data_IF_926422497449
#
_entry.id   IF_926422497449
#
_cell.length_a   1.000
_cell.length_b   1.000
_cell.length_c   1.000
_cell.angle_alpha   90.00
_cell.angle_beta   90.00
_cell.angle_gamma   90.00
#
_symmetry.space_group_name_H-M   'P 1'
#
loop_
_entity.id
_entity.type
_entity.pdbx_description
1 polymer ?
#
# COMPACT_ATOMS: atom_id res chain seq x y z
N UNK A 1 -4.76 6.67 -76.02
CA UNK A 1 -4.02 7.11 -76.77
C UNK A 1 -4.37 8.58 -76.86
N UNK A 2 -3.93 9.32 -75.79
CA UNK A 2 -2.52 9.30 -75.21
C UNK A 2 -2.65 9.87 -73.68
N UNK A 3 -1.84 9.23 -73.05
CA UNK A 3 -1.25 9.26 -71.27
C UNK A 3 -0.49 10.68 -70.97
N UNK A 4 -0.99 10.94 -69.98
CA UNK A 4 0.02 11.96 -69.27
C UNK A 4 -1.09 12.85 -67.99
N UNK A 5 0.09 13.12 -66.97
CA UNK A 5 -0.02 12.48 -65.69
C UNK A 5 0.04 13.69 -64.66
N UNK A 6 -0.09 12.64 -63.52
CA UNK A 6 -0.19 13.52 -62.01
C UNK A 6 0.55 14.79 -61.86
N UNK A 7 0.37 15.44 -60.34
CA UNK A 7 -0.08 15.04 -59.05
C UNK A 7 -1.09 15.43 -57.89
N UNK A 8 -1.25 14.48 -57.32
CA UNK A 8 -2.34 14.60 -56.35
C UNK A 8 -1.61 15.08 -55.14
N UNK A 9 -1.89 16.37 -54.49
CA UNK A 9 -1.56 17.49 -53.77
C UNK A 9 -2.02 16.70 -52.12
N UNK A 10 -1.20 16.51 -51.50
CA UNK A 10 -0.95 17.33 -49.40
C UNK A 10 -2.18 16.03 -48.60
N UNK A 11 -1.22 15.07 -47.84
CA UNK A 11 -1.97 14.85 -47.35
C UNK A 11 -1.91 15.34 -45.63
N UNK A 12 -2.65 14.59 -44.52
CA UNK A 12 -2.38 15.51 -43.04
C UNK A 12 -2.78 13.87 -42.17
N UNK A 13 -1.60 13.10 -42.69
CA UNK A 13 -2.25 12.60 -41.12
C UNK A 13 -1.19 13.12 -39.71
N UNK A 14 -1.94 13.45 -38.95
CA UNK A 14 -1.20 13.83 -37.53
C UNK A 14 -0.47 12.36 -37.06
N UNK A 15 0.90 12.59 -37.06
CA UNK A 15 1.34 10.78 -36.26
C UNK A 15 1.41 11.61 -35.01
N UNK A 16 0.98 9.99 -34.26
CA UNK A 16 1.01 10.37 -32.47
C UNK A 16 2.49 10.80 -32.13
N UNK A 17 3.01 11.61 -31.37
CA UNK A 17 4.01 11.45 -30.75
C UNK A 17 4.47 10.48 -29.87
N UNK A 18 5.99 9.96 -30.92
CA UNK A 18 6.52 8.45 -30.51
C UNK A 18 7.12 8.50 -29.04
N UNK A 19 6.42 7.41 -28.01
CA UNK A 19 7.14 7.40 -26.69
C UNK A 19 8.78 7.50 -26.62
N UNK A 20 8.89 8.85 -25.78
CA UNK A 20 10.40 9.02 -25.31
C UNK A 20 10.49 8.30 -24.21
N UNK A 21 11.76 6.77 -24.47
CA UNK A 21 13.04 7.11 -23.55
C UNK A 21 12.68 7.28 -21.97
N UNK A 22 12.80 5.46 -21.84
CA UNK A 22 13.76 5.42 -20.50
C UNK A 22 14.40 6.44 -19.77
N UNK A 23 14.22 7.08 -18.51
CA UNK A 23 15.53 7.19 -17.75
C UNK A 23 15.92 6.71 -16.41
N UNK A 24 16.73 5.72 -16.45
CA UNK A 24 16.86 4.76 -15.49
C UNK A 24 17.43 5.63 -14.09
N UNK A 25 16.80 5.86 -12.92
CA UNK A 25 16.89 6.77 -11.77
C UNK A 25 15.92 6.05 -10.83
N UNK A 26 16.52 4.75 -10.27
CA UNK A 26 16.08 4.76 -8.66
C UNK A 26 16.85 3.52 -8.64
N UNK A 27 18.32 4.59 -8.31
CA UNK A 27 19.93 3.83 -7.70
C UNK A 27 18.69 3.39 -6.00
N UNK A 28 19.53 2.02 -5.70
CA UNK A 28 19.64 1.45 -4.67
C UNK A 28 18.71 1.21 -3.19
N UNK A 29 18.10 0.26 -3.54
CA UNK A 29 17.90 -0.65 -2.27
C UNK A 29 18.54 -2.20 -2.58
N UNK A 30 20.07 -2.60 -2.67
CA UNK A 30 20.64 -3.68 -3.00
C UNK A 30 21.35 -3.81 -1.29
N UNK A 31 20.32 -4.25 -0.91
CA UNK A 31 21.00 -5.38 0.45
C UNK A 31 19.68 -6.20 1.30
N UNK A 32 19.71 -7.71 0.77
CA UNK A 32 20.80 -8.67 1.41
C UNK A 32 20.59 -10.37 1.29
N UNK A 33 21.66 -10.65 0.56
CA UNK A 33 21.72 -11.86 0.62
C UNK A 33 21.90 -12.77 1.83
N UNK A 34 20.32 -13.03 2.69
CA UNK A 34 20.62 -14.18 3.99
C UNK A 34 19.51 -15.00 3.96
N UNK A 35 19.39 -16.43 3.23
CA UNK A 35 18.70 -17.50 3.27
C UNK A 35 18.17 -17.71 4.77
N UNK A 36 16.83 -17.59 4.97
CA UNK A 36 16.12 -17.96 5.97
C UNK A 36 14.43 -18.06 5.21
N UNK A 37 14.30 -20.13 5.21
CA UNK A 37 12.59 -20.17 5.16
C UNK A 37 11.69 -19.83 5.99
N UNK A 38 10.74 -18.49 5.47
CA UNK A 38 9.56 -18.08 5.72
C UNK A 38 9.24 -16.96 5.48
N UNK A 39 8.29 -16.97 4.00
CA UNK A 39 8.79 -15.64 3.20
C UNK A 39 7.38 -14.39 3.58
N UNK A 40 8.03 -14.15 5.03
CA UNK A 40 7.40 -12.92 5.45
C UNK A 40 8.62 -11.57 4.86
N UNK A 41 7.72 -11.15 3.73
CA UNK A 41 8.58 -9.77 3.00
C UNK A 41 7.98 -8.30 3.48
N UNK A 42 9.66 -8.08 3.68
CA UNK A 42 9.47 -6.47 4.60
C UNK A 42 9.50 -5.60 4.08
N UNK A 43 8.68 -4.50 4.18
CA UNK A 43 8.00 -3.41 3.39
C UNK A 43 8.09 -1.98 4.11
N UNK A 44 8.77 -1.05 3.50
CA UNK A 44 8.45 0.46 3.83
C UNK A 44 7.86 1.26 3.24
N UNK A 45 7.06 2.33 3.66
CA UNK A 45 5.91 3.15 3.47
C UNK A 45 6.50 3.62 2.26
N UNK A 46 4.98 3.41 1.12
CA UNK A 46 5.49 3.79 -0.46
C UNK A 46 5.80 2.75 -1.32
N UNK A 47 6.30 1.68 -0.56
CA UNK A 47 6.47 0.77 -1.20
C UNK A 47 5.38 0.09 -1.81
N UNK A 48 5.74 -0.83 -3.64
CA UNK A 48 4.44 -1.37 -4.08
C UNK A 48 4.51 -2.70 -3.88
N UNK A 49 3.45 -3.52 -3.61
CA UNK A 49 2.96 -4.32 -2.58
C UNK A 49 2.39 -5.14 -4.20
N UNK A 50 1.66 -4.82 -5.09
CA UNK A 50 0.72 -5.53 -5.92
C UNK A 50 -0.18 -4.64 -6.89
N UNK A 51 -0.64 -4.83 -7.47
CA UNK A 51 -1.67 -4.37 -8.46
C UNK A 51 -3.62 -4.56 -7.57
N UNK A 52 -4.31 -3.52 -8.03
CA UNK A 52 -6.03 -3.69 -7.73
C UNK A 52 -5.98 -4.72 -8.45
N UNK A 53 -5.77 -5.44 -9.46
CA UNK A 53 -6.47 -6.54 -10.02
C UNK A 53 -6.37 -7.78 -8.92
N UNK A 54 -4.96 -7.64 -8.60
CA UNK A 54 -4.40 -8.94 -7.88
C UNK A 54 -5.21 -9.20 -6.39
N UNK A 55 -4.88 -7.42 -5.76
CA UNK A 55 -5.19 -7.82 -4.52
C UNK A 55 -6.24 -6.53 -4.54
N UNK A 56 -6.93 -6.18 -3.43
CA UNK A 56 -7.51 -4.76 -2.45
C UNK A 56 -6.92 -4.26 -1.45
N UNK A 57 -6.46 -3.30 -1.38
CA UNK A 57 -6.02 -2.67 -0.14
C UNK A 57 -6.83 -3.15 1.10
N UNK A 58 -6.05 -3.41 2.34
CA UNK A 58 -6.02 -3.73 3.50
C UNK A 58 -5.87 -2.72 4.58
N UNK A 59 -5.51 -3.19 5.81
CA UNK A 59 -5.09 -2.53 6.71
C UNK A 59 -3.76 -1.85 6.50
N UNK A 60 -3.36 -0.75 6.59
CA UNK A 60 -2.09 -0.34 6.77
C UNK A 60 -1.39 -0.30 4.99
N UNK A 61 -2.01 -0.25 4.11
CA UNK A 61 -2.11 -0.39 2.74
C UNK A 61 -3.20 1.05 1.99
N UNK A 62 -2.82 1.09 0.96
CA UNK A 62 -3.44 2.28 0.23
C UNK A 62 -3.30 1.94 -1.10
N UNK A 63 -4.32 2.64 -1.93
CA UNK A 63 -4.44 2.24 -3.61
C UNK A 63 -3.86 3.34 -4.44
N UNK A 64 -3.18 3.84 -4.83
CA UNK A 64 -3.00 4.46 -6.16
C UNK A 64 -2.38 4.46 -7.64
N UNK A 65 -3.17 5.00 -8.45
CA UNK A 65 -2.77 4.22 -10.14
C UNK A 65 -2.81 2.94 -10.56
N UNK A 66 -3.68 2.90 -10.11
CA UNK A 66 -4.14 0.64 -10.03
C UNK A 66 -2.98 -0.14 -9.33
N UNK A 67 -1.93 0.48 -8.38
CA UNK A 67 -1.17 -0.43 -7.54
C UNK A 67 -1.87 -0.02 -6.32
N UNK A 68 -1.81 -1.26 -5.01
CA UNK A 68 -1.47 -0.80 -3.57
C UNK A 68 -0.20 -0.59 -3.28
N UNK A 69 -0.50 -0.01 -2.18
CA UNK A 69 0.92 0.22 -1.46
C UNK A 69 1.54 0.22 -0.37
N UNK A 70 2.34 0.01 0.15
CA UNK A 70 2.44 -0.01 1.72
C UNK A 70 2.21 1.27 2.52
N UNK A 71 1.38 1.79 3.15
CA UNK A 71 0.90 2.88 4.36
C UNK A 71 2.46 3.41 5.14
N UNK A 72 2.93 1.57 5.82
CA UNK A 72 3.82 1.68 6.75
C UNK A 72 5.03 0.96 7.17
N UNK A 73 6.09 1.24 7.56
CA UNK A 73 6.79 -0.21 7.58
C UNK A 73 6.20 -1.16 8.60
N UNK A 74 6.72 -2.34 8.02
CA UNK A 74 6.59 -3.60 8.48
C UNK A 74 6.44 -5.01 7.23
N UNK A 75 5.61 -6.11 8.23
CA UNK A 75 5.49 -7.34 7.09
C UNK A 75 4.22 -7.60 6.32
N UNK A 76 4.49 -8.37 5.47
CA UNK A 76 2.98 -7.58 4.48
C UNK A 76 2.11 -9.47 5.06
N UNK A 77 1.06 -9.26 4.64
CA UNK A 77 0.19 -10.31 5.29
C UNK A 77 -0.66 -10.36 4.33
N UNK A 78 -1.13 -11.19 3.31
CA UNK A 78 -1.50 -11.82 2.06
C UNK A 78 -3.03 -12.40 2.88
N UNK A 79 -4.22 -12.13 2.94
CA UNK A 79 -5.29 -12.54 3.13
C UNK A 79 -6.21 -13.57 1.46
N UNK A 80 -5.77 -14.33 1.88
CA UNK A 80 -6.47 -15.50 -0.18
C UNK A 80 -7.76 -15.23 -0.09
N UNK A 81 -8.63 -15.23 1.31
CA UNK A 81 -9.81 -15.63 1.40
C UNK A 81 -10.69 -14.63 0.84
N UNK A 82 -10.00 -13.42 0.89
CA UNK A 82 -10.47 -11.94 0.58
C UNK A 82 -9.73 -11.12 -0.10
N UNK A 83 -9.23 -11.60 -1.06
CA UNK A 83 -8.09 -11.23 -1.79
C UNK A 83 -7.38 -10.22 -1.50
N UNK A 84 -6.80 -9.92 -0.26
CA UNK A 84 -6.56 -8.64 0.51
C UNK A 84 -5.23 -8.27 1.02
N UNK A 85 -4.58 -7.31 0.82
CA UNK A 85 -3.11 -7.43 1.54
C UNK A 85 -3.39 -6.39 2.37
N UNK A 86 -2.43 -6.44 3.26
CA UNK A 86 -2.48 -5.52 4.59
C UNK A 86 -0.73 -6.22 4.97
N UNK A 87 -0.34 -4.62 5.55
CA UNK A 87 0.76 -4.32 6.12
C UNK A 87 0.82 -4.38 7.97
N UNK A 88 1.70 -5.56 8.64
CA UNK A 88 1.91 -5.67 9.63
C UNK A 88 2.81 -4.76 10.62
N UNK A 89 2.77 -3.86 11.41
CA UNK A 89 3.84 -3.23 11.82
C UNK A 89 4.62 -3.97 12.42
N UNK A 90 6.09 -3.54 12.27
CA UNK A 90 7.45 -4.52 12.93
C UNK A 90 7.50 -3.86 14.85
N UNK A 91 6.48 -2.51 14.57
CA UNK A 91 7.13 -1.95 16.09
C UNK A 91 5.61 -2.00 16.91
N UNK A 92 5.76 -1.73 18.20
CA UNK A 92 5.07 -2.03 19.38
C UNK A 92 3.66 -0.91 18.88
N UNK A 93 2.58 -1.48 18.41
CA UNK A 93 1.47 -0.94 18.11
C UNK A 93 0.82 -0.99 19.85
N UNK A 94 -0.22 -0.07 19.92
CA UNK A 94 -0.73 -0.07 20.82
C UNK A 94 -1.48 -0.72 21.23
N UNK A 95 -2.07 -1.56 22.41
CA UNK A 95 -2.98 -2.64 22.50
C UNK A 95 -4.47 -2.37 22.31
N UNK A 96 -4.79 -2.79 20.79
CA UNK A 96 -6.45 -2.27 20.14
C UNK A 96 -7.39 -2.74 21.23
N UNK A 97 -8.50 -2.71 22.09
CA UNK A 97 -9.12 -2.71 23.66
C UNK A 97 -10.30 -3.75 22.45
N UNK A 98 -10.35 -4.70 23.10
CA UNK A 98 -11.82 -5.54 22.55
C UNK A 98 -12.63 -5.98 24.03
N UNK A 99 -13.67 -6.54 23.24
CA UNK A 99 -14.89 -6.29 24.63
C UNK A 99 -14.30 -7.30 24.88
N UNK A 100 -14.59 -7.63 26.37
CA UNK A 100 -14.12 -8.47 27.14
C UNK A 100 -12.66 -8.63 27.50
N UNK A 101 -11.94 -7.54 27.58
CA UNK A 101 -10.67 -7.26 27.92
C UNK A 101 -10.74 -6.67 29.40
N UNK A 102 -9.68 -7.22 30.25
CA UNK A 102 -9.74 -6.06 31.50
C UNK A 102 -8.84 -5.32 31.45
N UNK A 103 -9.22 -4.24 32.10
CA UNK A 103 -8.22 -3.23 32.06
C UNK A 103 -8.14 -2.41 33.51
N UNK A 104 -6.97 -2.01 33.04
CA UNK A 104 -6.73 -1.28 34.64
C UNK A 104 -6.87 0.64 33.69
N UNK A 105 -7.53 1.19 34.79
CA UNK A 105 -8.45 2.65 34.88
C UNK A 105 -7.92 3.04 35.93
N UNK A 106 -7.57 4.75 35.99
CA UNK A 106 -7.77 5.66 36.93
C UNK A 106 -8.99 6.50 36.33
N UNK A 107 -9.43 6.71 37.91
CA UNK A 107 -10.57 7.32 37.57
C UNK A 107 -10.29 9.22 37.55
N UNK A 108 -10.70 9.73 36.56
CA UNK A 108 -10.49 11.02 36.59
C UNK A 108 -10.94 11.74 36.74
N UNK A 109 -12.81 11.54 36.83
CA UNK A 109 -13.84 12.76 37.54
C UNK A 109 -14.91 11.98 37.66
N UNK A 110 -15.70 12.27 38.54
CA UNK A 110 -16.90 11.92 39.59
C UNK A 110 -18.43 13.09 39.00
N UNK A 111 -19.22 12.68 38.17
CA UNK A 111 -20.24 13.39 38.24
C UNK A 111 -21.70 12.32 38.75
N UNK A 112 -22.76 12.85 38.94
CA UNK A 112 -23.64 11.98 39.77
C UNK A 112 -23.75 10.91 39.72
N UNK A 113 -24.02 10.67 37.77
CA UNK A 113 -24.27 9.04 37.15
C UNK A 113 -23.21 8.88 36.61
N UNK A 114 -22.23 9.73 36.62
CA UNK A 114 -20.96 9.12 35.43
C UNK A 114 -19.71 9.20 36.06
N UNK A 115 -18.57 8.11 35.73
CA UNK A 115 -17.15 7.99 36.48
C UNK A 115 -16.35 8.05 34.53
N UNK A 116 -15.71 9.46 34.53
CA UNK A 116 -14.81 9.33 33.69
C UNK A 116 -12.80 8.13 34.08
N UNK A 117 -12.71 7.88 33.11
CA UNK A 117 -12.08 6.55 33.92
C UNK A 117 -10.76 7.01 32.29
N UNK A 118 -9.54 7.12 32.99
CA UNK A 118 -8.51 6.86 32.03
C UNK A 118 -7.64 5.97 32.12
N UNK A 119 -7.84 4.76 30.95
CA UNK A 119 -6.78 3.55 30.93
C UNK A 119 -5.69 3.50 30.74
N UNK A 120 -4.79 3.22 31.73
CA UNK A 120 -3.51 2.81 32.07
C UNK A 120 -2.63 1.95 31.20
N UNK A 121 -3.60 0.61 31.13
CA UNK A 121 -3.50 -0.39 30.53
C UNK A 121 -3.91 -1.74 30.46
N UNK A 122 -3.29 -2.24 30.10
CA UNK A 122 -4.93 -3.69 29.59
C UNK A 122 -4.29 -4.98 30.11
N UNK A 123 -5.16 -5.83 30.58
CA UNK A 123 -4.25 -6.95 31.15
C UNK A 123 -4.61 -8.03 29.67
N UNK A 124 -3.73 -8.14 28.69
CA UNK A 124 -4.00 -8.68 27.52
C UNK A 124 -3.90 -10.40 27.71
#
# INVERSE_FOLDING_TARGET
MDSNESPARGGSSTPLPEERGITNNTSGNTADNNTSNSSDTFVLPGDFIGTTEEFRAGAQTYEKTGGVYAAIAGTVRVNTVRRSVSVIPCTDTPPILKRGNVVIGQIVGLRDSLAMVTIAGVKG
#
